data_IF_375975309197
#
_entry.id   IF_375975309197
#
_cell.length_a   1.000
_cell.length_b   1.000
_cell.length_c   1.000
_cell.angle_alpha   90.00
_cell.angle_beta   90.00
_cell.angle_gamma   90.00
#
_symmetry.space_group_name_H-M   'P 1'
#
loop_
_entity.id
_entity.type
_entity.pdbx_description
1 polymer ?
#
# COMPACT_ATOMS: atom_id res chain seq x y z
N UNK A 1 -24.35 -3.64 5.95
CA UNK A 1 -23.28 -2.16 5.79
C UNK A 1 -22.85 -1.73 6.78
N UNK A 2 -21.70 -1.41 7.75
CA UNK A 2 -20.52 -1.42 6.89
C UNK A 2 -19.57 -2.34 7.99
N UNK A 3 -18.24 -2.01 7.32
CA UNK A 3 -17.30 -2.85 8.33
C UNK A 3 -16.21 -1.12 8.62
N UNK A 4 -16.14 -1.23 9.79
CA UNK A 4 -15.21 0.22 9.98
C UNK A 4 -14.64 0.86 9.21
N UNK A 5 -14.27 2.20 9.20
CA UNK A 5 -14.03 2.91 8.37
C UNK A 5 -12.43 3.60 8.37
N UNK A 6 -12.14 1.87 8.71
CA UNK A 6 -10.71 1.98 9.32
C UNK A 6 -9.32 1.96 7.51
N UNK A 7 -9.23 3.25 7.83
CA UNK A 7 -8.00 3.82 6.65
C UNK A 7 -8.02 2.10 5.37
N UNK A 8 -8.13 2.07 4.26
CA UNK A 8 -7.77 0.62 3.88
C UNK A 8 -6.03 0.37 3.72
N UNK A 9 -6.09 -0.44 4.54
CA UNK A 9 -4.81 -1.49 4.90
C UNK A 9 -4.26 -2.22 4.10
N UNK A 10 -3.22 -2.09 2.86
CA UNK A 10 -3.01 -2.91 1.85
C UNK A 10 -1.41 -3.64 2.65
N UNK A 11 -1.64 -5.23 2.61
CA UNK A 11 0.09 -6.08 2.49
C UNK A 11 0.37 -6.62 1.65
N UNK A 12 1.46 -5.86 1.63
CA UNK A 12 2.64 -6.74 0.59
C UNK A 12 2.96 -7.55 0.57
N UNK A 13 3.39 -8.89 0.43
CA UNK A 13 4.10 -10.33 0.70
C UNK A 13 4.93 -9.91 -0.31
N UNK A 14 6.71 -9.43 -0.14
CA UNK A 14 7.69 -9.72 -0.85
C UNK A 14 8.87 -10.60 -0.43
N UNK A 15 9.05 -11.22 -1.49
CA UNK A 15 10.12 -11.96 -1.09
C UNK A 15 11.39 -11.79 -0.39
N UNK A 16 11.77 -10.33 -0.86
CA UNK A 16 13.39 -9.98 -0.32
C UNK A 16 12.61 -8.92 -0.16
N UNK A 17 13.11 -8.34 0.86
CA UNK A 17 13.02 -6.62 1.07
C UNK A 17 14.16 -5.53 0.88
N UNK A 18 15.05 -6.52 0.88
CA UNK A 18 16.20 -5.81 -0.41
C UNK A 18 15.91 -5.08 -1.47
N UNK A 19 15.29 -5.91 -2.29
CA UNK A 19 15.18 -6.14 -3.86
C UNK A 19 13.94 -4.44 -4.06
N UNK A 20 13.06 -3.89 -3.06
CA UNK A 20 12.29 -3.15 -2.77
C UNK A 20 12.63 -1.38 -2.49
N UNK A 21 13.54 -1.42 -3.26
CA UNK A 21 13.81 0.38 -2.94
C UNK A 21 12.59 0.90 -2.59
N UNK A 22 12.78 1.96 -1.31
CA UNK A 22 11.79 3.36 -0.78
C UNK A 22 11.15 4.25 -2.44
N UNK A 23 11.85 3.96 -3.24
CA UNK A 23 10.99 4.92 -4.69
C UNK A 23 9.92 3.90 -4.95
N UNK A 24 10.54 2.53 -5.26
CA UNK A 24 9.45 1.87 -6.12
C UNK A 24 7.96 1.53 -4.88
N UNK A 25 8.80 1.54 -3.61
CA UNK A 25 7.46 1.93 -2.36
C UNK A 25 6.42 2.87 -3.03
N UNK A 26 6.87 3.95 -2.74
CA UNK A 26 6.27 4.99 -3.36
C UNK A 26 5.67 5.37 -4.61
N UNK A 27 6.29 4.76 -5.35
CA UNK A 27 5.56 4.31 -6.59
C UNK A 27 4.39 3.82 -6.41
N UNK A 28 4.21 2.49 -6.20
CA UNK A 28 3.50 1.16 -6.09
C UNK A 28 1.88 1.79 -4.98
N UNK A 29 2.51 2.65 -4.07
CA UNK A 29 1.81 3.56 -3.11
C UNK A 29 0.91 4.78 -3.93
N UNK A 30 1.53 5.62 -5.13
CA UNK A 30 1.26 6.33 -5.48
C UNK A 30 -0.19 5.78 -6.97
N UNK A 31 0.73 4.53 -7.93
CA UNK A 31 -0.01 3.79 -8.41
C UNK A 31 -1.39 3.26 -7.77
N UNK A 32 -1.64 2.83 -6.77
CA UNK A 32 -2.63 2.25 -5.55
C UNK A 32 -3.86 3.44 -5.39
N UNK A 33 -3.25 4.18 -5.20
CA UNK A 33 -3.90 5.75 -4.45
C UNK A 33 -5.01 6.07 -5.92
N UNK A 34 -4.49 6.13 -7.03
CA UNK A 34 -4.69 6.76 -8.46
C UNK A 34 -5.60 5.18 -8.79
N UNK A 35 -5.24 4.31 -8.94
CA UNK A 35 -6.12 3.45 -9.81
C UNK A 35 -7.02 3.05 -8.80
N UNK A 36 -6.85 2.87 -7.55
CA UNK A 36 -8.24 2.67 -6.48
C UNK A 36 -9.18 3.87 -6.25
N UNK A 37 -8.98 4.76 -6.60
CA UNK A 37 -9.44 5.96 -6.30
C UNK A 37 -9.76 6.97 -5.30
N UNK A 38 -8.59 6.29 -4.97
CA UNK A 38 -8.29 6.97 -2.83
C UNK A 38 -7.47 7.91 -3.37
N UNK A 39 -7.78 9.32 -4.26
CA UNK A 39 -6.90 10.20 -4.29
C UNK A 39 -7.34 10.57 -2.49
N UNK A 40 -6.49 11.38 -2.56
CA UNK A 40 -6.61 11.83 -0.74
C UNK A 40 -6.61 11.10 0.29
N UNK A 41 -7.14 10.24 0.45
CA UNK A 41 -7.24 8.94 1.44
C UNK A 41 -5.80 8.82 2.03
N UNK A 42 -5.64 8.36 3.29
CA UNK A 42 -4.35 7.73 3.52
C UNK A 42 -4.20 6.73 3.52
N UNK A 43 -3.99 5.92 2.68
CA UNK A 43 -3.34 4.64 2.27
C UNK A 43 -2.34 4.00 3.26
N UNK A 44 -2.55 2.67 4.15
CA UNK A 44 -1.69 2.31 4.77
C UNK A 44 -0.65 0.73 4.03
N UNK A 45 0.62 0.99 3.70
CA UNK A 45 1.40 0.41 3.13
C UNK A 45 1.77 -0.20 4.14
N UNK A 46 1.32 -2.03 4.21
CA UNK A 46 2.24 -2.36 5.02
C UNK A 46 2.78 -3.86 4.45
N UNK A 47 4.80 -3.59 4.37
CA UNK A 47 5.42 -4.56 3.62
C UNK A 47 5.75 -5.79 4.88
N UNK A 48 5.75 -6.91 3.97
CA UNK A 48 6.25 -7.99 4.90
C UNK A 48 7.24 -9.10 3.87
N UNK A 49 7.93 -9.00 4.37
CA UNK A 49 8.96 -10.17 3.93
C UNK A 49 8.72 -11.82 4.97
N UNK A 50 8.72 -12.55 4.30
CA UNK A 50 9.00 -13.85 4.91
C UNK A 50 10.23 -14.26 5.55
#
# INVERSE_FOLDING_TARGET
LEADIRSPTFVFFVNFAKLFPEIYRRYIKKQLCIDAGFVGTLIRLLCRSK
#
